data_IF_067332949720
#
_entry.id   IF_067332949720
#
_cell.length_a   1.000
_cell.length_b   1.000
_cell.length_c   1.000
_cell.angle_alpha   90.00
_cell.angle_beta   90.00
_cell.angle_gamma   90.00
#
_symmetry.space_group_name_H-M   'P 1'
#
loop_
_entity.id
_entity.type
_entity.pdbx_description
1 polymer ?
#
# COMPACT_ATOMS: atom_id res chain seq x y z
N UNK A 1 55.93 25.56 0.40
CA UNK A 1 54.38 25.91 0.70
C UNK A 1 54.26 24.13 1.01
N UNK A 2 53.70 23.62 1.86
CA UNK A 2 53.56 22.54 2.50
C UNK A 2 52.39 22.21 2.09
N UNK A 3 52.52 21.12 1.15
CA UNK A 3 51.42 20.17 0.70
C UNK A 3 50.05 19.85 1.61
N UNK A 4 49.12 21.20 1.53
CA UNK A 4 48.15 20.69 2.52
C UNK A 4 47.67 19.37 2.36
N UNK A 5 47.23 18.22 2.92
CA UNK A 5 46.93 16.66 2.57
C UNK A 5 45.35 17.09 2.53
N UNK A 6 44.77 16.58 1.16
CA UNK A 6 42.94 16.73 0.88
C UNK A 6 42.27 15.97 1.58
N UNK A 7 42.42 14.77 2.08
CA UNK A 7 42.02 14.03 3.06
C UNK A 7 42.01 14.81 4.46
N UNK A 8 42.48 15.37 4.92
CA UNK A 8 42.50 15.92 6.16
C UNK A 8 41.74 17.31 6.05
N UNK A 9 40.61 17.35 7.22
CA UNK A 9 39.70 18.14 7.38
C UNK A 9 39.59 18.07 9.18
N UNK A 10 39.14 19.70 9.82
CA UNK A 10 38.62 19.52 11.09
C UNK A 10 37.61 20.03 11.09
N UNK A 11 36.23 19.31 12.01
CA UNK A 11 35.40 19.61 11.96
C UNK A 11 34.98 20.69 13.80
N UNK A 12 34.58 21.24 14.05
CA UNK A 12 34.13 22.23 14.78
C UNK A 12 32.41 21.64 15.70
N UNK A 13 32.39 21.22 16.60
CA UNK A 13 31.21 21.39 17.17
C UNK A 13 30.77 22.11 18.37
N UNK A 14 29.68 22.93 18.09
CA UNK A 14 29.22 23.66 18.86
C UNK A 14 28.74 23.51 20.45
N UNK A 15 29.65 23.63 21.15
CA UNK A 15 28.85 23.36 22.92
C UNK A 15 27.26 23.34 23.38
N UNK A 16 27.12 24.27 22.80
CA UNK A 16 25.38 24.82 22.73
C UNK A 16 24.05 24.47 22.25
N UNK A 17 24.86 23.38 21.15
CA UNK A 17 23.62 23.08 20.23
C UNK A 17 23.67 21.55 21.17
N UNK A 18 22.60 21.25 20.86
CA UNK A 18 21.78 19.94 21.50
C UNK A 18 22.40 18.53 20.66
N UNK A 19 21.89 19.19 18.81
CA UNK A 19 22.80 17.98 18.07
C UNK A 19 23.73 17.92 17.88
N UNK A 20 24.64 18.70 18.25
CA UNK A 20 26.24 18.80 18.07
C UNK A 20 26.27 17.83 19.41
N UNK A 21 25.96 18.10 20.52
CA UNK A 21 26.67 17.68 21.91
C UNK A 21 26.27 15.73 21.36
N UNK A 22 24.67 15.57 21.09
CA UNK A 22 24.95 14.15 20.52
C UNK A 22 25.56 13.36 19.38
N UNK A 23 25.97 14.38 18.66
CA UNK A 23 26.97 14.01 17.45
C UNK A 23 28.35 13.77 18.25
N UNK A 24 28.80 14.95 19.35
CA UNK A 24 30.18 14.35 19.78
C UNK A 24 30.05 13.11 20.52
N UNK A 25 28.92 12.76 21.16
CA UNK A 25 28.97 11.56 22.40
C UNK A 25 29.04 10.33 21.39
N UNK A 26 28.44 10.57 20.14
CA UNK A 26 28.13 8.95 18.92
C UNK A 26 29.39 8.83 19.07
N UNK A 27 30.19 10.13 18.04
CA UNK A 27 31.68 9.76 17.62
C UNK A 27 32.82 9.53 18.86
N UNK A 28 32.62 9.89 19.78
CA UNK A 28 33.54 9.57 20.85
C UNK A 28 33.46 8.32 21.28
N UNK A 29 32.43 7.71 21.13
CA UNK A 29 32.14 6.01 21.39
C UNK A 29 32.36 5.16 20.71
N UNK A 30 32.48 5.69 19.19
CA UNK A 30 32.48 4.86 17.62
C UNK A 30 34.14 4.96 17.92
N UNK A 31 34.77 3.72 17.41
CA UNK A 31 35.96 3.26 17.00
C UNK A 31 36.64 3.91 15.79
N UNK A 32 35.91 3.57 14.69
CA UNK A 32 36.09 4.14 13.22
C UNK A 32 35.35 5.52 12.99
N UNK A 33 35.74 6.86 13.64
CA UNK A 33 34.83 8.09 13.35
C UNK A 33 34.65 8.44 11.79
N UNK A 34 35.85 8.11 11.18
CA UNK A 34 36.31 8.26 9.27
C UNK A 34 35.14 7.79 8.88
N UNK A 35 35.21 5.82 9.26
CA UNK A 35 34.07 5.25 8.55
C UNK A 35 32.78 5.65 8.41
N UNK A 36 32.57 5.80 9.89
CA UNK A 36 31.11 6.63 10.64
C UNK A 36 30.73 7.49 9.50
N UNK A 37 31.66 8.19 9.98
CA UNK A 37 31.24 9.73 8.78
C UNK A 37 30.56 9.27 7.90
N UNK A 38 32.02 9.02 6.62
CA UNK A 38 31.91 8.64 5.51
C UNK A 38 30.50 7.91 5.05
N UNK A 39 29.96 7.13 5.94
CA UNK A 39 28.85 5.87 5.52
C UNK A 39 27.53 6.68 6.07
N UNK A 40 27.85 7.54 6.67
CA UNK A 40 26.58 8.30 7.25
C UNK A 40 26.35 9.72 6.12
N UNK A 41 27.08 10.01 5.92
CA UNK A 41 27.33 10.84 4.14
C UNK A 41 26.58 10.37 3.49
N UNK A 42 27.40 9.37 3.01
CA UNK A 42 26.86 8.45 1.76
C UNK A 42 25.15 8.31 1.71
N UNK A 43 24.70 7.84 3.29
CA UNK A 43 23.76 6.66 3.62
C UNK A 43 22.62 8.64 3.33
N UNK A 44 23.23 9.51 3.96
CA UNK A 44 22.02 10.85 3.75
C UNK A 44 22.00 11.33 2.70
N UNK A 45 23.06 11.28 1.41
CA UNK A 45 22.76 11.25 0.22
C UNK A 45 21.94 10.51 -0.74
N UNK A 46 21.61 9.18 -0.19
CA UNK A 46 21.02 7.81 -0.98
C UNK A 46 22.07 7.26 -1.87
N UNK A 47 23.89 7.34 -1.61
CA UNK A 47 24.61 6.65 -2.42
C UNK A 47 25.33 5.59 -1.59
N UNK A 48 24.98 5.82 0.03
CA UNK A 48 25.15 4.28 0.96
C UNK A 48 24.78 3.41 0.02
N UNK A 49 25.90 2.10 0.00
CA UNK A 49 25.39 0.77 0.19
C UNK A 49 25.04 0.30 1.21
N UNK A 50 23.64 -0.22 1.26
CA UNK A 50 23.34 -1.16 2.39
C UNK A 50 22.21 -0.32 3.21
N UNK A 51 21.41 0.48 2.67
CA UNK A 51 20.10 0.59 3.40
C UNK A 51 19.07 1.20 2.61
N UNK A 52 18.83 0.41 1.18
CA UNK A 52 17.72 0.24 0.82
C UNK A 52 16.83 -0.76 1.42
N UNK A 53 16.98 -1.17 2.84
CA UNK A 53 16.08 -1.50 3.67
C UNK A 53 15.22 -1.07 4.04
N UNK A 54 15.60 0.67 4.32
CA UNK A 54 14.30 1.35 4.88
C UNK A 54 13.19 1.53 3.96
N UNK A 55 13.46 1.16 2.89
CA UNK A 55 12.19 0.77 1.90
C UNK A 55 11.89 -0.44 2.17
N UNK A 56 11.45 -1.05 2.96
CA UNK A 56 10.77 -2.62 3.01
C UNK A 56 10.30 -3.15 1.19
N UNK A 57 11.03 -4.00 0.99
CA UNK A 57 11.04 -4.37 -0.39
C UNK A 57 9.84 -4.57 -0.54
N UNK A 58 8.93 -4.04 -1.39
CA UNK A 58 7.32 -3.66 -2.02
C UNK A 58 6.77 -5.18 -1.54
N UNK A 59 7.54 -6.32 -2.23
CA UNK A 59 7.42 -7.75 -2.22
C UNK A 59 7.24 -7.98 -1.08
N UNK A 60 7.74 -7.37 0.36
CA UNK A 60 7.72 -7.41 2.15
C UNK A 60 6.39 -7.03 2.82
N UNK A 61 6.14 -6.18 2.13
CA UNK A 61 4.94 -5.30 2.79
C UNK A 61 3.61 -6.22 2.05
N UNK A 62 3.75 -6.68 0.85
CA UNK A 62 2.75 -7.47 0.32
C UNK A 62 1.85 -8.62 1.08
N UNK A 63 2.03 -9.30 2.21
CA UNK A 63 1.60 -10.30 3.10
C UNK A 63 0.70 -9.27 3.96
N UNK A 64 1.41 -8.49 4.17
CA UNK A 64 0.92 -7.22 5.38
C UNK A 64 -0.72 -6.38 4.62
N UNK A 65 -0.30 -6.26 3.51
CA UNK A 65 -1.31 -5.59 2.57
C UNK A 65 -2.83 -6.56 2.34
N UNK A 66 -1.75 -7.75 2.06
CA UNK A 66 -3.71 -8.80 1.73
C UNK A 66 -4.21 -9.17 2.71
N UNK A 67 -2.91 -8.99 3.92
CA UNK A 67 -4.01 -8.91 5.45
C UNK A 67 -5.35 -7.94 5.97
N UNK A 68 -4.75 -7.02 5.26
CA UNK A 68 -5.49 -5.38 5.83
C UNK A 68 -6.58 -5.35 4.82
N UNK A 69 -6.08 -5.87 3.22
CA UNK A 69 -6.77 -5.76 2.28
C UNK A 69 -8.46 -7.17 2.50
N UNK A 70 -7.84 -8.06 2.76
CA UNK A 70 -8.93 -8.99 3.20
C UNK A 70 -9.75 -8.74 4.60
N UNK A 71 -9.15 -8.05 5.43
CA UNK A 71 -9.77 -8.06 6.77
C UNK A 71 -11.00 -6.39 6.50
N UNK A 72 -10.77 -5.98 5.31
CA UNK A 72 -11.18 -5.06 5.42
C UNK A 72 -12.62 -5.66 4.64
N UNK A 73 -12.75 -6.34 3.18
CA UNK A 73 -13.30 -6.68 2.45
C UNK A 73 -14.46 -7.77 3.18
N UNK A 74 -13.70 -8.33 4.33
CA UNK A 74 -15.16 -9.01 5.23
C UNK A 74 -15.93 -8.28 6.17
N UNK A 75 -15.20 -7.25 6.90
CA UNK A 75 -15.50 -6.10 7.64
C UNK A 75 -16.98 -5.60 6.71
N UNK A 76 -16.42 -5.31 5.31
CA UNK A 76 -17.49 -4.56 4.38
C UNK A 76 -18.62 -5.40 3.87
N UNK A 77 -18.51 -6.84 4.22
CA UNK A 77 -19.87 -7.85 3.54
C UNK A 77 -20.31 -7.87 5.01
N UNK A 78 -19.43 -8.17 6.23
CA UNK A 78 -20.27 -8.58 7.73
C UNK A 78 -21.32 -7.39 7.87
N UNK A 79 -20.92 -6.40 7.80
CA UNK A 79 -21.78 -5.17 8.02
C UNK A 79 -23.26 -4.82 6.46
N UNK A 80 -22.89 -5.40 5.55
CA UNK A 80 -23.48 -5.47 4.51
C UNK A 80 -24.77 -6.39 5.02
N UNK A 81 -24.02 -7.53 5.59
CA UNK A 81 -25.24 -8.88 5.87
C UNK A 81 -26.20 -8.29 7.01
N UNK A 82 -25.64 -7.18 7.90
CA UNK A 82 -26.82 -6.68 9.21
C UNK A 82 -27.48 -5.72 8.47
N UNK A 83 -27.64 -5.08 6.79
CA UNK A 83 -28.55 -4.64 6.57
C UNK A 83 -29.58 -5.28 5.71
N UNK A 84 -29.10 -6.60 5.69
CA UNK A 84 -30.30 -7.43 4.85
C UNK A 84 -30.76 -8.34 5.55
N UNK A 85 -31.30 -7.85 7.01
CA UNK A 85 -31.98 -8.81 7.89
C UNK A 85 -33.07 -8.17 8.05
N UNK A 86 -33.48 -6.55 7.85
CA UNK A 86 -34.91 -6.01 7.97
C UNK A 86 -35.57 -5.56 6.45
N UNK A 87 -35.88 -6.83 5.56
CA UNK A 87 -36.95 -6.37 5.10
C UNK A 87 -37.35 -7.58 4.51
N UNK A 88 -38.76 -8.26 4.55
CA UNK A 88 -39.56 -8.98 3.67
C UNK A 88 -38.69 -11.03 3.46
N UNK A 89 -39.85 -11.55 4.34
CA UNK A 89 -40.17 -12.83 3.68
C UNK A 89 -40.50 -12.74 2.64
N UNK A 90 -40.18 -13.48 1.41
CA UNK A 90 -40.65 -13.98 0.26
C UNK A 90 -39.64 -14.87 -0.36
N UNK A 91 -40.41 -15.95 -0.41
CA UNK A 91 -39.32 -17.09 -0.79
C UNK A 91 -38.91 -16.93 -2.16
N UNK A 92 -37.45 -17.53 -1.90
CA UNK A 92 -36.94 -17.73 -3.21
C UNK A 92 -36.09 -18.93 -3.12
N UNK A 93 -36.21 -19.73 -3.60
CA UNK A 93 -35.49 -21.18 -4.07
C UNK A 93 -34.20 -21.00 -4.97
N UNK A 94 -33.35 -20.69 -3.71
CA UNK A 94 -31.94 -20.59 -4.43
C UNK A 94 -31.45 -21.80 -6.07
N UNK A 95 -31.49 -21.11 -7.01
CA UNK A 95 -31.47 -22.03 -8.55
C UNK A 95 -30.39 -22.00 -8.97
N UNK A 96 -29.21 -23.29 -8.42
CA UNK A 96 -27.64 -23.43 -8.08
C UNK A 96 -27.70 -23.47 -10.01
N UNK A 97 -26.91 -23.13 -10.39
CA UNK A 97 -26.09 -22.77 -11.91
C UNK A 97 -25.27 -23.58 -12.58
N UNK A 98 -24.62 -24.81 -11.58
CA UNK A 98 -23.61 -25.71 -11.74
C UNK A 98 -24.31 -26.60 -12.73
N UNK A 99 -24.46 -26.93 -13.92
CA UNK A 99 -24.88 -28.15 -14.27
C UNK A 99 -25.89 -27.66 -15.93
N UNK A 100 -24.61 -27.44 -16.97
CA UNK A 100 -24.57 -28.11 -18.31
C UNK A 100 -26.35 -27.87 -18.73
N UNK A 101 -26.20 -27.12 -19.89
CA UNK A 101 -26.96 -27.55 -21.50
C UNK A 101 -28.34 -26.92 -21.68
N UNK A 102 -27.96 -26.43 -22.47
CA UNK A 102 -29.49 -25.76 -23.60
C UNK A 102 -30.54 -25.55 -23.17
N UNK A 103 -31.37 -25.31 -22.07
CA UNK A 103 -32.73 -24.69 -22.34
C UNK A 103 -33.05 -23.08 -22.68
N UNK A 104 -33.78 -23.14 -23.98
CA UNK A 104 -33.98 -21.25 -24.40
C UNK A 104 -34.66 -20.58 -22.65
N UNK A 105 -33.66 -19.53 -22.26
CA UNK A 105 -35.45 -18.75 -21.33
C UNK A 105 -35.77 -18.55 -21.46
N UNK A 106 -36.91 -18.77 -21.29
CA UNK A 106 -38.23 -18.56 -21.75
C UNK A 106 -38.16 -16.95 -21.19
N UNK A 107 -38.12 -15.83 -21.86
CA UNK A 107 -38.13 -14.66 -21.58
C UNK A 107 -40.06 -14.29 -21.18
N UNK A 108 -40.24 -13.82 -20.31
CA UNK A 108 -41.41 -13.29 -20.50
C UNK A 108 -41.79 -11.89 -21.24
N UNK A 109 -42.83 -12.07 -21.76
CA UNK A 109 -43.17 -11.34 -22.99
C UNK A 109 -42.83 -9.28 -22.28
N UNK A 110 -43.03 -9.80 -20.80
CA UNK A 110 -43.38 -7.94 -20.69
C UNK A 110 -41.76 -8.16 -20.08
N UNK A 111 -40.87 -8.65 -19.76
CA UNK A 111 -39.51 -8.14 -19.97
C UNK A 111 -38.82 -8.16 -21.54
N UNK A 112 -39.46 -8.50 -22.90
CA UNK A 112 -38.97 -8.37 -23.89
C UNK A 112 -39.47 -6.93 -24.15
N UNK A 113 -40.67 -6.71 -23.88
CA UNK A 113 -41.27 -5.14 -24.17
C UNK A 113 -40.11 -4.09 -23.70
N UNK A 114 -39.90 -4.37 -22.42
CA UNK A 114 -38.80 -3.77 -21.61
C UNK A 114 -37.96 -3.46 -21.91
N UNK A 115 -37.32 -3.99 -22.84
CA UNK A 115 -35.89 -4.01 -22.93
C UNK A 115 -36.00 -3.78 -24.72
N UNK A 116 -37.11 -3.86 -25.06
CA UNK A 116 -37.47 -3.30 -26.50
C UNK A 116 -37.54 -1.40 -26.69
N UNK A 117 -38.39 -1.00 -25.30
CA UNK A 117 -38.26 0.10 -25.30
C UNK A 117 -37.26 0.92 -24.79
N UNK A 118 -36.57 0.60 -23.82
CA UNK A 118 -35.23 0.53 -23.79
C UNK A 118 -34.57 1.07 -24.31
N UNK A 119 -33.87 0.24 -25.90
CA UNK A 119 -33.59 0.22 -26.57
C UNK A 119 -33.98 1.35 -27.40
N UNK A 120 -35.37 1.47 -27.82
CA UNK A 120 -35.71 2.26 -28.56
C UNK A 120 -35.14 4.04 -28.34
N UNK A 121 -35.60 4.32 -26.88
CA UNK A 121 -34.63 5.03 -25.84
C UNK A 121 -33.43 5.68 -26.49
N UNK A 122 -32.57 4.79 -26.81
CA UNK A 122 -31.16 5.45 -27.60
C UNK A 122 -31.34 5.45 -29.02
N UNK A 123 -32.55 4.96 -29.76
CA UNK A 123 -32.16 5.04 -31.45
C UNK A 123 -32.79 6.46 -31.47
N UNK A 124 -33.62 7.04 -30.65
CA UNK A 124 -34.49 8.51 -31.19
C UNK A 124 -33.70 9.65 -30.58
N UNK A 125 -31.99 9.71 -30.45
CA UNK A 125 -31.30 11.33 -30.38
C UNK A 125 -30.37 10.85 -31.47
#
# INVERSE_FOLDING_TARGET
MTKKNPNKFTIGFKKNNVSHQKVVEILNNTEDKADFIASAVLHYLGEGKGTDSLNPDKSSLLPLIRTIVKKEIQEAISEKKFVSTEKTNLDETVMDLSGSEEEPIAFDEHIIKNISNALDAFRGI
#
